data_IF_266932514209
#
_entry.id   IF_266932514209
#
_cell.length_a   1.000
_cell.length_b   1.000
_cell.length_c   1.000
_cell.angle_alpha   90.00
_cell.angle_beta   90.00
_cell.angle_gamma   90.00
#
_symmetry.space_group_name_H-M   'P 1'
#
loop_
_entity.id
_entity.type
_entity.pdbx_description
1 polymer ?
#
# COMPACT_ATOMS: atom_id res chain seq x y z
N UNK A 1 -1.39 12.65 16.53
CA UNK A 1 -2.38 13.97 16.51
C UNK A 1 -2.06 15.08 17.08
N UNK A 2 -0.93 15.09 17.91
CA UNK A 2 -0.25 16.72 18.33
C UNK A 2 -0.05 17.51 17.36
N UNK A 3 0.49 17.20 16.42
CA UNK A 3 0.83 18.26 15.20
C UNK A 3 0.05 18.11 14.40
N UNK A 4 -1.16 17.34 14.07
CA UNK A 4 -2.21 17.72 12.70
C UNK A 4 -2.79 19.33 13.24
N UNK A 5 -2.68 20.64 14.20
CA UNK A 5 -2.70 21.37 13.82
C UNK A 5 -1.89 22.18 12.92
N UNK A 6 -0.57 21.88 13.11
CA UNK A 6 0.52 22.26 12.81
C UNK A 6 0.71 21.97 10.97
N UNK A 7 0.14 20.62 11.20
CA UNK A 7 0.08 20.13 9.39
C UNK A 7 -0.50 20.98 8.40
N UNK A 8 -2.29 21.55 9.10
CA UNK A 8 -3.06 21.92 8.49
C UNK A 8 -2.61 23.45 7.75
N UNK A 9 -1.55 23.61 8.89
CA UNK A 9 -1.24 25.25 8.69
C UNK A 9 0.18 25.37 7.43
N UNK A 10 0.79 24.43 7.89
CA UNK A 10 2.01 24.47 7.26
C UNK A 10 1.88 24.56 6.00
N UNK A 11 1.13 23.77 4.72
CA UNK A 11 1.16 24.65 3.43
C UNK A 11 1.12 25.72 2.92
N UNK A 12 -0.01 26.13 3.99
CA UNK A 12 0.22 28.07 3.36
C UNK A 12 1.13 28.92 3.99
N UNK A 13 2.31 28.20 4.38
CA UNK A 13 3.60 29.30 4.78
C UNK A 13 4.42 29.54 3.50
N UNK A 14 4.37 27.97 2.61
CA UNK A 14 5.05 28.65 1.28
C UNK A 14 4.13 27.19 0.21
N UNK A 15 3.26 28.36 -0.07
CA UNK A 15 2.08 27.46 -1.14
C UNK A 15 2.69 27.32 -2.46
N UNK A 16 4.08 28.17 -3.06
CA UNK A 16 4.84 27.59 -3.88
C UNK A 16 5.74 26.48 -3.99
N UNK A 17 6.13 26.11 -2.67
CA UNK A 17 6.86 24.74 -2.42
C UNK A 17 6.33 23.51 -2.62
N UNK A 18 6.53 22.56 -3.47
CA UNK A 18 6.04 21.30 -3.95
C UNK A 18 6.37 20.60 -2.59
N UNK A 19 7.29 20.46 -1.87
CA UNK A 19 8.12 20.04 -0.41
C UNK A 19 7.01 20.41 0.60
N UNK A 20 6.75 21.73 0.71
CA UNK A 20 5.91 22.35 2.10
C UNK A 20 4.30 22.01 1.77
N UNK A 21 4.02 21.68 0.31
CA UNK A 21 2.66 21.27 0.06
C UNK A 21 2.18 19.99 0.39
N UNK A 22 3.48 19.21 0.20
CA UNK A 22 3.13 17.55 0.54
C UNK A 22 3.70 17.31 1.99
N UNK A 23 4.45 18.33 2.69
CA UNK A 23 4.48 17.54 4.04
C UNK A 23 3.59 16.86 5.37
N UNK A 24 2.48 17.87 5.19
CA UNK A 24 1.24 17.70 5.74
C UNK A 24 0.72 15.86 5.52
N UNK A 25 0.76 15.78 4.25
CA UNK A 25 0.44 14.35 4.04
C UNK A 25 1.09 13.34 4.59
N UNK A 26 2.05 13.21 5.08
CA UNK A 26 2.67 12.21 6.06
C UNK A 26 1.89 12.11 7.16
N UNK A 27 1.32 13.27 7.94
CA UNK A 27 0.81 13.45 9.39
C UNK A 27 -1.10 12.85 8.75
N UNK A 28 -1.54 13.40 7.69
CA UNK A 28 -2.71 13.16 7.26
C UNK A 28 -2.59 11.45 6.92
N UNK A 29 -2.13 10.93 6.04
CA UNK A 29 -2.00 9.63 5.70
C UNK A 29 -1.89 8.46 7.12
N UNK A 30 -0.88 8.98 7.83
CA UNK A 30 -0.51 8.34 9.01
C UNK A 30 -2.08 8.52 10.76
N UNK A 31 -3.01 9.23 10.13
CA UNK A 31 -3.98 9.36 10.53
C UNK A 31 -5.43 9.26 9.95
N UNK A 32 -4.78 8.60 8.55
CA UNK A 32 -6.69 7.88 8.08
C UNK A 32 -7.16 9.13 7.10
N UNK A 33 -6.24 10.26 7.30
CA UNK A 33 -7.42 11.58 6.78
C UNK A 33 -7.33 11.61 5.09
N UNK A 34 -7.95 11.10 4.88
CA UNK A 34 -7.54 10.52 3.22
C UNK A 34 -7.73 11.61 2.28
N UNK A 35 -8.86 12.38 2.86
CA UNK A 35 -9.38 13.96 1.81
C UNK A 35 -8.35 14.84 1.74
N UNK A 36 -7.46 14.90 3.19
CA UNK A 36 -6.97 16.05 3.05
C UNK A 36 -5.12 15.23 2.55
N UNK A 37 -5.07 14.39 2.89
CA UNK A 37 -3.75 13.91 1.80
C UNK A 37 -4.20 13.93 0.50
N UNK A 38 -5.48 13.64 -0.10
CA UNK A 38 -5.56 14.29 -1.62
C UNK A 38 -5.07 15.11 -1.99
N UNK A 39 -6.24 16.62 -1.08
CA UNK A 39 -5.78 17.90 -1.61
C UNK A 39 -4.42 17.99 -1.57
N UNK A 40 -4.03 17.81 -0.06
CA UNK A 40 -2.19 18.24 0.07
C UNK A 40 -1.43 17.74 -1.28
N UNK A 41 -1.04 16.37 -1.76
CA UNK A 41 -0.30 15.91 -2.68
C UNK A 41 -0.94 17.01 -3.98
N UNK A 42 -2.01 16.63 -4.26
CA UNK A 42 -2.32 17.43 -5.88
C UNK A 42 -1.53 18.90 -5.84
N UNK A 43 -1.76 19.48 -4.43
CA UNK A 43 -1.07 21.08 -4.88
C UNK A 43 0.52 20.71 -4.67
N UNK A 44 0.62 20.00 -4.23
CA UNK A 44 2.22 19.42 -3.83
C UNK A 44 2.89 19.40 -5.74
N UNK A 45 1.90 18.36 -6.12
CA UNK A 45 2.29 17.39 -7.74
C UNK A 45 2.38 19.31 -8.77
N UNK A 46 1.14 19.70 -8.74
CA UNK A 46 0.97 21.14 -9.29
C UNK A 46 2.28 22.13 -9.13
N UNK A 47 2.30 22.17 -7.86
CA UNK A 47 3.98 22.96 -7.95
C UNK A 47 5.25 22.54 -7.80
N UNK A 48 5.17 21.20 -8.22
CA UNK A 48 6.53 20.17 -8.69
C UNK A 48 6.43 20.59 -10.33
N UNK A 49 5.24 20.57 -11.08
CA UNK A 49 5.14 20.55 -12.41
C UNK A 49 5.98 22.08 -12.46
N UNK A 50 5.06 22.95 -12.32
CA UNK A 50 5.65 24.66 -11.79
C UNK A 50 7.13 24.57 -11.89
N UNK A 51 7.47 24.29 -11.12
CA UNK A 51 8.82 24.61 -11.06
C UNK A 51 9.66 23.40 -11.81
N UNK A 52 9.65 22.65 -12.24
CA UNK A 52 9.85 21.92 -12.82
C UNK A 52 10.26 22.72 -14.54
N UNK A 53 9.01 23.19 -14.96
CA UNK A 53 9.03 23.98 -16.08
C UNK A 53 9.16 25.36 -16.35
N UNK A 54 9.53 25.96 -14.60
CA UNK A 54 10.07 27.14 -14.65
C UNK A 54 11.83 27.64 -14.81
N UNK A 55 12.09 26.09 -14.01
CA UNK A 55 13.40 25.52 -14.34
C UNK A 55 14.29 25.22 -15.76
N UNK A 56 13.51 24.84 -16.42
CA UNK A 56 13.83 23.93 -17.67
C UNK A 56 14.28 22.65 -16.87
N UNK A 57 13.92 21.93 -16.37
CA UNK A 57 13.49 20.51 -16.41
C UNK A 57 13.22 19.61 -16.73
N UNK A 58 14.44 18.81 -17.78
CA UNK A 58 13.93 17.69 -18.71
C UNK A 58 13.34 16.74 -18.01
N UNK A 59 12.17 16.35 -18.23
CA UNK A 59 10.78 14.95 -17.99
C UNK A 59 10.20 15.78 -16.94
N UNK A 60 10.48 15.04 -15.79
CA UNK A 60 9.77 14.70 -14.60
C UNK A 60 10.14 15.20 -13.13
N UNK A 61 9.78 15.58 -12.61
CA UNK A 61 10.92 16.29 -11.08
C UNK A 61 9.99 15.01 -10.41
N UNK A 62 11.59 14.32 -8.80
CA UNK A 62 11.31 13.71 -8.34
C UNK A 62 10.01 13.71 -7.31
N UNK A 63 9.82 15.26 -6.28
CA UNK A 63 8.33 15.59 -6.22
C UNK A 63 7.58 15.49 -6.72
N UNK A 64 7.53 15.80 -7.98
CA UNK A 64 6.21 14.89 -8.35
C UNK A 64 5.36 13.81 -8.42
N UNK A 65 6.42 12.66 -8.46
CA UNK A 65 6.36 11.54 -8.53
C UNK A 65 6.38 11.13 -7.01
N UNK A 66 6.83 11.34 -5.71
CA UNK A 66 6.81 11.38 -4.74
C UNK A 66 5.39 12.03 -4.15
N UNK A 67 4.74 13.07 -4.38
CA UNK A 67 3.39 13.69 -5.06
C UNK A 67 2.49 12.47 -5.23
N UNK A 68 2.81 11.91 -6.46
CA UNK A 68 1.75 10.98 -6.98
C UNK A 68 1.57 9.82 -6.17
N UNK A 69 2.29 9.03 -5.44
CA UNK A 69 2.72 8.02 -4.90
C UNK A 69 1.85 7.64 -3.55
N UNK A 70 1.56 9.07 -2.99
CA UNK A 70 0.62 9.39 -1.65
C UNK A 70 -0.86 9.69 -1.93
N UNK A 71 -0.81 10.03 -3.34
CA UNK A 71 -1.88 10.61 -4.01
C UNK A 71 -2.52 9.39 -4.38
N UNK A 72 -2.13 8.57 -5.54
CA UNK A 72 -2.55 7.13 -5.49
C UNK A 72 -2.70 6.55 -4.13
N UNK A 73 -2.44 6.04 -3.36
CA UNK A 73 -2.58 5.45 -2.46
C UNK A 73 -3.57 5.97 -1.38
N UNK A 74 -3.83 7.11 -0.85
CA UNK A 74 -4.99 7.97 -0.66
C UNK A 74 -6.26 7.68 -1.38
N UNK A 75 -6.38 7.95 -3.08
CA UNK A 75 -7.45 7.09 -3.62
C UNK A 75 -7.96 5.69 -3.61
N UNK A 76 -7.08 4.76 -2.65
CA UNK A 76 -6.85 3.83 -3.06
C UNK A 76 -7.81 3.09 -1.37
N UNK A 77 -7.26 4.22 -0.97
CA UNK A 77 -7.85 4.30 0.61
C UNK A 77 -9.38 4.30 0.76
N UNK A 78 -9.81 5.82 -0.70
CA UNK A 78 -10.95 6.08 -0.40
C UNK A 78 -11.70 5.43 -1.69
N UNK A 79 -11.67 4.33 -2.09
CA UNK A 79 -11.99 3.46 -3.06
C UNK A 79 -12.27 4.41 -4.58
N UNK A 80 -11.43 5.18 -4.80
CA UNK A 80 -11.46 6.12 -5.87
C UNK A 80 -10.61 5.46 -6.78
N UNK A 81 -11.49 4.59 -7.52
CA UNK A 81 -10.36 3.35 -8.05
C UNK A 81 -9.84 3.77 -9.66
N UNK A 82 -11.20 4.66 -10.60
CA UNK A 82 -11.10 5.49 -11.44
C UNK A 82 -9.79 6.79 -11.28
N UNK A 83 -10.33 7.29 -9.99
CA UNK A 83 -8.60 8.44 -9.99
C UNK A 83 -7.56 7.64 -9.87
N UNK A 84 -7.67 6.39 -9.13
CA UNK A 84 -5.95 5.86 -8.80
C UNK A 84 -5.51 5.68 -10.52
N UNK A 85 -6.35 4.65 -11.16
CA UNK A 85 -6.09 4.52 -12.37
C UNK A 85 -5.50 5.50 -13.36
N UNK A 86 -6.39 6.61 -13.11
CA UNK A 86 -6.10 8.13 -13.85
C UNK A 86 -4.38 7.95 -13.99
N UNK A 87 -3.80 7.73 -12.33
CA UNK A 87 -2.37 8.20 -11.80
C UNK A 87 -1.33 6.71 -12.23
N UNK A 88 -2.23 6.01 -12.63
CA UNK A 88 -1.28 4.86 -13.20
C UNK A 88 -1.11 5.20 -15.01
N UNK A 89 -2.25 5.46 -15.11
CA UNK A 89 -1.96 5.56 -16.51
C UNK A 89 -1.24 7.09 -16.90
N UNK A 90 -0.83 8.06 -15.95
CA UNK A 90 0.10 9.18 -16.16
C UNK A 90 0.98 8.73 -15.72
N UNK A 91 1.54 8.19 -14.41
CA UNK A 91 2.80 7.23 -14.56
C UNK A 91 3.44 6.94 -15.60
N UNK A 92 2.26 6.12 -16.09
CA UNK A 92 2.99 5.22 -17.72
C UNK A 92 3.30 6.40 -18.90
N UNK A 93 2.99 7.25 -18.77
CA UNK A 93 3.78 8.22 -19.76
C UNK A 93 4.70 8.93 -19.38
N UNK A 94 5.59 8.85 -18.54
CA UNK A 94 6.51 9.37 -17.68
C UNK A 94 7.77 8.22 -18.21
N UNK A 95 8.86 8.89 -18.80
CA UNK A 95 9.96 8.51 -19.77
C UNK A 95 11.16 8.95 -19.02
N UNK A 96 11.20 10.32 -18.95
CA UNK A 96 12.44 10.47 -18.34
C UNK A 96 12.14 11.14 -16.69
N UNK A 97 12.88 11.57 -16.36
CA UNK A 97 12.81 12.02 -14.63
C UNK A 97 14.16 12.57 -14.11
N UNK A 98 14.20 13.53 -13.31
CA UNK A 98 15.34 14.17 -12.56
C UNK A 98 14.99 15.06 -11.20
N UNK A 99 15.84 14.76 -10.23
CA UNK A 99 17.39 13.65 -10.84
C UNK A 99 16.80 12.25 -10.70
N UNK A 100 17.76 11.26 -11.05
CA UNK A 100 17.47 9.97 -10.87
C UNK A 100 17.53 9.43 -8.97
N UNK A 101 16.43 9.50 -8.20
CA UNK A 101 16.68 9.02 -6.94
C UNK A 101 15.92 7.48 -6.16
N UNK A 102 16.04 7.45 -5.64
CA UNK A 102 15.15 6.31 -4.83
C UNK A 102 13.33 6.79 -4.86
N UNK A 103 13.18 7.85 -4.83
CA UNK A 103 11.71 8.67 -5.09
C UNK A 103 10.91 7.85 -6.20
N UNK A 104 11.43 8.22 -7.36
CA UNK A 104 10.98 8.08 -8.39
C UNK A 104 11.16 6.34 -8.63
N UNK A 105 12.45 5.31 -7.87
CA UNK A 105 12.63 4.24 -8.30
C UNK A 105 11.37 3.47 -7.48
N UNK A 106 10.59 3.74 -6.14
CA UNK A 106 10.17 3.59 -5.34
C UNK A 106 8.63 4.03 -5.85
N UNK A 107 8.26 5.67 -6.91
CA UNK A 107 6.78 5.50 -7.34
C UNK A 107 6.79 4.47 -8.64
N UNK A 108 6.80 4.59 -9.64
CA UNK A 108 7.69 3.16 -10.65
C UNK A 108 7.41 2.11 -9.87
N UNK A 109 7.34 1.39 -8.69
CA UNK A 109 7.73 0.35 -8.33
C UNK A 109 6.25 0.24 -7.67
N UNK A 110 6.09 0.75 -6.86
CA UNK A 110 5.31 0.39 -5.42
C UNK A 110 3.72 0.82 -6.38
N UNK A 111 3.58 2.41 -7.02
CA UNK A 111 2.34 2.68 -7.24
C UNK A 111 1.61 1.66 -8.21
N UNK A 112 2.02 1.11 -9.23
CA UNK A 112 1.02 -0.35 -9.96
C UNK A 112 0.89 -1.81 -8.95
N UNK A 113 1.96 -1.66 -7.99
CA UNK A 113 2.28 -2.79 -7.06
C UNK A 113 0.40 -2.59 -6.11
N UNK A 114 1.15 -1.49 -5.36
CA UNK A 114 -0.26 -0.96 -4.39
C UNK A 114 -1.70 -0.76 -5.36
N UNK A 115 -1.68 -0.53 -6.41
CA UNK A 115 -2.95 -0.37 -7.38
C UNK A 115 -3.61 -1.88 -7.58
N UNK A 116 -2.46 -2.47 -7.78
CA UNK A 116 -3.32 -4.30 -8.02
C UNK A 116 -3.12 -5.08 -6.47
N UNK A 117 -2.14 -4.89 -5.38
CA UNK A 117 -2.88 -5.45 -4.03
C UNK A 117 -3.98 -4.96 -3.10
N UNK A 118 -3.99 -3.47 -3.27
CA UNK A 118 -5.35 -2.45 -2.25
C UNK A 118 -6.25 -3.35 -3.08
N UNK A 119 -6.66 -3.44 -4.14
CA UNK A 119 -7.62 -4.03 -5.02
C UNK A 119 -8.13 -5.45 -4.70
N UNK A 120 -7.04 -6.32 -4.56
CA UNK A 120 -7.20 -8.15 -4.48
C UNK A 120 -7.19 -8.46 -5.92
N UNK A 121 -6.49 -7.01 -6.77
CA UNK A 121 -6.40 -8.03 -8.36
C UNK A 121 -5.38 -8.76 -8.57
N UNK A 122 -5.92 -10.11 -8.27
CA UNK A 122 -4.34 -10.86 -8.29
C UNK A 122 -3.41 -11.20 -10.00
N UNK A 123 -5.02 -11.09 -11.20
CA UNK A 123 -4.49 -11.13 -12.01
C UNK A 123 -3.95 -9.77 -12.89
N UNK A 124 -4.14 -8.87 -12.39
CA UNK A 124 -3.23 -7.45 -12.77
C UNK A 124 -1.87 -7.63 -12.13
N UNK A 125 -1.55 -8.19 -10.52
CA UNK A 125 -0.78 -8.74 -9.94
C UNK A 125 0.56 -9.42 -10.70
N UNK A 126 0.00 -10.61 -10.97
CA UNK A 126 0.76 -11.58 -11.75
C UNK A 126 1.58 -10.73 -12.97
N UNK A 127 0.82 -9.56 -13.56
CA UNK A 127 1.80 -9.14 -15.01
C UNK A 127 2.48 -8.20 -14.59
N UNK A 128 2.70 -7.64 -13.51
CA UNK A 128 3.14 -6.43 -13.59
C UNK A 128 4.79 -6.32 -13.77
N UNK A 129 4.96 -5.27 -14.33
CA UNK A 129 6.60 -5.10 -14.71
C UNK A 129 6.81 -4.03 -14.55
N UNK A 130 8.47 -3.98 -14.93
CA UNK A 130 9.40 -2.93 -13.93
C UNK A 130 9.29 -1.87 -15.59
N UNK A 131 8.65 -0.46 -14.67
CA UNK A 131 8.53 0.45 -15.90
C UNK A 131 9.32 1.71 -15.18
N UNK A 132 9.90 2.63 -16.23
CA UNK A 132 10.22 2.71 -17.45
C UNK A 132 11.47 1.52 -17.71
N UNK A 133 11.12 0.74 -18.90
CA UNK A 133 12.14 -0.53 -19.17
C UNK A 133 14.20 0.18 -18.90
N UNK A 134 14.19 1.95 -19.48
CA UNK A 134 15.52 2.51 -19.79
C UNK A 134 15.65 2.89 -18.08
N UNK A 135 14.73 2.79 -17.02
CA UNK A 135 15.25 2.77 -15.67
C UNK A 135 16.33 2.43 -15.39
N UNK A 136 17.64 3.01 -14.26
CA UNK A 136 18.47 1.91 -14.07
C UNK A 136 18.29 1.51 -12.74
N UNK A 137 17.54 -0.23 -13.06
CA UNK A 137 16.40 -0.18 -12.19
C UNK A 137 17.68 -1.40 -10.90
N UNK A 138 19.37 -1.55 -11.94
CA UNK A 138 19.94 -2.02 -10.71
C UNK A 138 20.65 -1.29 -9.75
N UNK A 139 20.18 0.43 -9.27
CA UNK A 139 20.39 0.71 -8.86
C UNK A 139 19.95 0.81 -7.14
N UNK A 140 18.46 0.48 -7.36
CA UNK A 140 17.35 0.38 -6.80
C UNK A 140 16.48 -1.34 -6.50
N UNK A 141 17.96 -1.67 -5.93
CA UNK A 141 17.56 -2.92 -5.80
C UNK A 141 15.68 -3.46 -4.73
N UNK A 142 15.61 -2.79 -3.55
CA UNK A 142 14.78 -2.21 -2.84
C UNK A 142 13.65 -2.05 -3.46
N UNK A 143 13.35 -0.82 -4.59
CA UNK A 143 11.75 -0.72 -4.37
C UNK A 143 12.02 -1.66 -6.08
N UNK A 144 12.64 -2.21 -6.27
CA UNK A 144 12.40 -3.59 -7.67
C UNK A 144 11.69 -4.80 -6.94
N UNK A 145 12.34 -4.75 -5.87
CA UNK A 145 11.31 -6.02 -5.15
C UNK A 145 9.92 -6.00 -4.63
N UNK A 146 9.30 -5.06 -4.04
CA UNK A 146 8.60 -5.24 -4.66
C UNK A 146 7.04 -5.33 -5.70
N UNK A 147 7.90 -4.79 -6.44
CA UNK A 147 6.98 -5.66 -8.04
C UNK A 147 7.10 -7.20 -7.61
N UNK A 148 8.61 -7.43 -7.18
CA UNK A 148 8.92 -9.21 -7.14
C UNK A 148 7.52 -9.61 -6.10
N UNK A 149 6.98 -8.93 -5.17
CA UNK A 149 6.13 -9.30 -3.84
C UNK A 149 5.26 -9.05 -4.39
N UNK A 150 4.74 -7.98 -5.11
CA UNK A 150 3.28 -8.16 -5.80
C UNK A 150 3.03 -9.14 -6.60
N UNK A 151 4.18 -9.32 -7.68
CA UNK A 151 4.04 -10.88 -8.26
C UNK A 151 3.61 -12.01 -7.94
N UNK A 152 4.81 -12.30 -6.38
CA UNK A 152 4.11 -13.75 -6.07
C UNK A 152 2.67 -13.74 -4.65
N UNK A 153 2.29 -12.24 -4.55
CA UNK A 153 1.01 -12.78 -3.88
C UNK A 153 -0.06 -13.17 -4.88
N UNK A 154 0.50 -12.08 -6.12
CA UNK A 154 -1.32 -12.66 -7.45
C UNK A 154 -0.92 -14.28 -7.86
N UNK A 155 0.53 -14.46 -7.78
CA UNK A 155 0.42 -15.72 -8.44
C UNK A 155 0.09 -16.76 -6.99
N UNK A 156 0.23 -16.57 -5.98
CA UNK A 156 0.30 -17.54 -4.88
C UNK A 156 -1.70 -17.34 -4.88
N UNK A 157 -2.33 -16.59 -5.23
CA UNK A 157 -3.62 -16.34 -4.89
C UNK A 157 -4.43 -16.86 -5.83
N UNK A 158 -3.66 -17.00 -7.16
CA UNK A 158 -3.97 -17.76 -8.63
C UNK A 158 -3.63 -19.30 -8.57
N UNK A 159 -2.87 -19.46 -7.43
CA UNK A 159 -2.36 -21.15 -6.97
C UNK A 159 -1.39 -21.25 -7.82
N UNK A 160 -0.89 -20.68 -8.75
CA UNK A 160 0.39 -20.63 -9.56
C UNK A 160 1.86 -20.61 -9.03
N UNK A 161 2.01 -21.59 -8.00
CA UNK A 161 3.23 -21.47 -7.16
C UNK A 161 4.49 -22.20 -7.70
N UNK A 162 4.73 -22.38 -8.64
CA UNK A 162 6.11 -22.37 -9.39
C UNK A 162 6.49 -20.85 -9.69
N UNK A 163 5.53 -20.14 -10.10
CA UNK A 163 5.77 -18.91 -9.96
C UNK A 163 6.09 -17.81 -9.15
N UNK A 164 4.93 -18.65 -7.74
CA UNK A 164 5.95 -17.65 -7.02
C UNK A 164 7.06 -18.04 -5.73
N UNK A 165 7.38 -19.21 -6.33
CA UNK A 165 8.40 -19.89 -5.81
C UNK A 165 9.91 -19.22 -6.41
N UNK A 166 9.16 -18.94 -7.93
CA UNK A 166 10.93 -17.95 -8.89
C UNK A 166 10.76 -16.86 -8.28
N UNK A 167 9.50 -15.85 -8.25
CA UNK A 167 9.55 -14.32 -7.20
C UNK A 167 10.31 -14.83 -5.79
N UNK A 168 9.74 -15.44 -4.78
CA UNK A 168 10.51 -15.74 -4.26
C UNK A 168 11.97 -15.93 -3.75
N UNK A 169 12.80 -16.62 -5.08
CA UNK A 169 14.25 -16.72 -5.16
C UNK A 169 14.87 -15.03 -5.38
N UNK A 170 14.14 -14.47 -6.55
CA UNK A 170 14.05 -13.05 -6.41
C UNK A 170 14.42 -12.01 -5.70
N UNK A 171 13.17 -11.89 -4.24
CA UNK A 171 13.11 -12.06 -3.20
C UNK A 171 14.41 -12.15 -1.75
N UNK A 172 14.93 -13.33 -2.26
CA UNK A 172 16.12 -13.96 -1.38
C UNK A 172 17.60 -13.00 -2.17
N UNK A 173 17.52 -13.43 -3.71
CA UNK A 173 19.28 -12.65 -3.77
C UNK A 173 19.44 -11.41 -3.77
N UNK A 174 17.79 -10.29 -4.02
CA UNK A 174 17.75 -9.10 -3.66
C UNK A 174 18.45 -8.52 -2.10
N UNK A 175 17.84 -9.52 -1.48
CA UNK A 175 17.87 -9.47 0.25
C UNK A 175 19.26 -9.72 0.58
N UNK A 176 20.11 -10.89 0.32
CA UNK A 176 21.36 -11.18 0.15
C UNK A 176 22.50 -9.91 -0.64
N UNK A 177 22.27 -9.07 -1.88
CA UNK A 177 22.25 -7.76 -1.94
C UNK A 177 22.61 -6.80 -1.04
N UNK A 178 21.60 -6.84 -0.65
CA UNK A 178 21.22 -5.43 0.27
C UNK A 178 22.17 -5.77 1.72
N UNK A 179 21.89 -7.06 2.36
CA UNK A 179 23.15 -7.45 3.29
C UNK A 179 24.52 -7.27 3.28
N UNK A 180 24.66 -7.76 1.72
CA UNK A 180 26.68 -7.26 1.06
C UNK A 180 26.71 -5.77 1.24
N UNK A 181 26.00 -5.25 0.43
CA UNK A 181 25.94 -3.52 0.67
C UNK A 181 25.50 -3.04 2.36
N UNK A 182 25.37 -3.48 3.10
CA UNK A 182 24.91 -3.46 4.72
C UNK A 182 24.29 -2.07 4.78
N UNK A 183 23.41 -2.55 3.79
CA UNK A 183 21.46 -1.69 4.05
C UNK A 183 20.96 -2.22 4.74
N UNK A 184 20.91 -2.68 6.00
CA UNK A 184 20.07 -2.98 7.10
C UNK A 184 18.75 -2.70 7.08
N UNK A 185 18.96 -1.55 6.84
CA UNK A 185 17.03 -1.15 7.48
C UNK A 185 16.69 -1.71 5.95
N UNK A 186 16.89 -1.77 4.45
CA UNK A 186 16.21 -2.09 3.89
C UNK A 186 15.88 -3.72 3.31
N UNK A 187 17.03 -4.20 3.93
CA UNK A 187 16.84 -5.79 4.29
C UNK A 187 16.00 -6.52 4.95
N UNK A 188 15.79 -5.30 6.31
CA UNK A 188 14.79 -5.69 7.36
C UNK A 188 13.49 -5.96 6.73
N UNK A 189 13.23 -4.31 6.03
CA UNK A 189 11.79 -4.45 5.08
C UNK A 189 11.36 -5.42 3.95
N UNK A 190 12.72 -5.92 3.41
CA UNK A 190 12.69 -7.34 2.36
C UNK A 190 12.28 -8.41 3.10
N UNK A 191 13.11 -8.44 4.72
CA UNK A 191 12.65 -9.83 5.29
C UNK A 191 11.05 -10.20 5.63
N UNK A 192 10.59 -8.91 5.75
CA UNK A 192 8.95 -8.85 6.03
C UNK A 192 8.41 -9.26 5.09
N UNK A 193 8.93 -8.74 3.91
CA UNK A 193 7.84 -9.20 2.51
C UNK A 193 8.24 -11.05 2.19
N UNK A 194 9.44 -11.46 2.73
CA UNK A 194 9.99 -13.01 2.64
C UNK A 194 9.25 -14.01 3.27
N UNK A 195 9.14 -13.27 4.54
CA UNK A 195 8.56 -14.21 5.49
C UNK A 195 6.86 -14.52 5.21
N UNK A 196 6.19 -12.96 4.69
CA UNK A 196 5.07 -12.88 4.35
C UNK A 196 4.68 -13.80 3.24
N UNK A 197 5.63 -13.77 2.33
CA UNK A 197 5.58 -14.52 0.82
C UNK A 197 5.70 -15.84 1.48
N UNK A 198 6.92 -16.21 2.04
CA UNK A 198 6.84 -17.50 2.89
C UNK A 198 5.12 -18.22 2.95
N UNK A 199 5.13 -17.64 4.28
CA UNK A 199 3.38 -17.61 5.25
C UNK A 199 2.89 -18.33 3.84
N UNK A 200 2.26 -17.03 2.83
CA UNK A 200 1.25 -17.46 2.05
C UNK A 200 1.62 -18.70 1.01
N UNK A 201 2.70 -19.47 0.55
CA UNK A 201 2.93 -20.24 -0.34
C UNK A 201 3.15 -21.47 1.16
N UNK A 202 3.68 -21.08 1.98
CA UNK A 202 2.64 -22.52 3.26
C UNK A 202 1.26 -22.82 3.22
N UNK A 203 0.71 -21.69 3.21
CA UNK A 203 -0.55 -21.63 3.10
C UNK A 203 -0.96 -22.60 2.00
N UNK A 204 -0.61 -21.96 1.18
CA UNK A 204 -1.39 -22.52 -0.59
C UNK A 204 -0.65 -24.19 -0.61
N UNK A 205 0.09 -24.86 0.03
CA UNK A 205 0.57 -26.11 0.27
C UNK A 205 -0.19 -26.62 1.55
N UNK A 206 -1.15 -26.42 2.06
CA UNK A 206 -1.48 -26.50 2.85
C UNK A 206 -0.92 -26.99 4.59
N UNK A 207 0.06 -26.43 4.38
CA UNK A 207 1.09 -26.32 5.72
C UNK A 207 0.67 -25.00 6.39
N UNK A 208 -0.55 -25.02 7.40
CA UNK A 208 -1.02 -24.32 8.01
C UNK A 208 -0.22 -23.72 9.32
N UNK A 209 0.36 -24.54 10.52
CA UNK A 209 1.01 -24.41 11.33
C UNK A 209 1.97 -23.23 11.08
N UNK A 210 3.15 -23.67 9.61
CA UNK A 210 4.07 -23.04 9.93
C UNK A 210 3.77 -21.81 8.53
N UNK A 211 2.35 -21.47 8.00
CA UNK A 211 1.73 -20.39 7.58
C UNK A 211 1.92 -19.45 8.70
N UNK A 212 1.17 -20.11 9.64
CA UNK A 212 0.99 -18.96 10.58
C UNK A 212 2.46 -18.38 11.38
N UNK A 213 2.81 -19.14 11.30
CA UNK A 213 4.24 -18.70 12.32
C UNK A 213 5.48 -17.95 11.57
N UNK A 214 5.60 -17.92 10.11
CA UNK A 214 5.50 -16.75 9.06
C UNK A 214 5.02 -15.82 9.27
N UNK A 215 3.41 -15.85 8.93
CA UNK A 215 2.97 -14.34 8.67
C UNK A 215 3.08 -13.63 10.06
N UNK A 216 2.75 -14.42 11.33
CA UNK A 216 2.75 -13.74 12.61
C UNK A 216 4.24 -13.19 12.70
N UNK A 217 5.44 -13.96 12.99
CA UNK A 217 6.70 -13.09 12.33
C UNK A 217 7.06 -11.95 11.68
N UNK A 218 6.21 -12.17 10.33
CA UNK A 218 6.35 -11.10 9.60
C UNK A 218 5.94 -9.85 9.98
N UNK A 219 4.13 -10.18 10.53
CA UNK A 219 3.43 -8.83 10.94
C UNK A 219 4.30 -8.71 12.23
N UNK A 220 4.46 -8.82 13.34
CA UNK A 220 5.33 -8.53 14.59
C UNK A 220 6.75 -7.80 14.15
N UNK A 221 7.60 -8.40 13.30
CA UNK A 221 8.70 -7.70 12.88
C UNK A 221 8.07 -6.00 12.05
N UNK A 222 7.23 -6.22 11.48
CA UNK A 222 6.61 -5.07 10.48
C UNK A 222 6.03 -4.01 11.44
N UNK A 223 5.35 -4.35 12.77
CA UNK A 223 5.26 -3.98 14.05
C UNK A 223 5.82 -3.11 14.68
N UNK A 224 7.57 -3.89 14.68
CA UNK A 224 8.25 -3.16 15.30
C UNK A 224 9.26 -2.21 14.57
N UNK A 225 9.28 -2.75 13.85
CA UNK A 225 9.82 -1.23 12.72
C UNK A 225 9.68 -0.34 12.55
N UNK A 226 10.51 0.89 12.90
CA UNK A 226 9.91 2.49 12.69
C UNK A 226 10.33 2.51 11.24
N UNK A 227 9.30 3.17 10.75
CA UNK A 227 9.43 3.03 9.30
C UNK A 227 9.80 4.72 8.98
N UNK A 228 10.92 5.03 8.52
CA UNK A 228 11.17 6.14 7.37
C UNK A 228 10.48 7.20 7.33
N UNK A 229 10.03 8.01 7.11
CA UNK A 229 9.07 9.14 6.85
C UNK A 229 8.73 9.08 5.52
N UNK A 230 9.54 8.66 4.79
CA UNK A 230 9.47 8.87 2.72
C UNK A 230 8.56 8.62 2.18
N UNK A 231 8.13 7.26 2.20
CA UNK A 231 6.89 6.50 1.51
C UNK A 231 5.68 6.85 2.36
N UNK A 232 4.29 6.45 1.46
CA UNK A 232 3.84 6.38 2.13
C UNK A 232 2.89 5.05 3.35
N UNK A 233 3.64 3.98 2.94
CA UNK A 233 3.53 2.70 3.82
C UNK A 233 4.10 2.00 3.06
N UNK A 234 3.56 0.59 3.52
CA UNK A 234 3.72 -0.31 3.07
C UNK A 234 3.40 -0.58 1.88
N UNK A 235 3.57 -1.48 1.00
CA UNK A 235 2.63 -2.21 -0.63
C UNK A 235 1.11 -2.45 0.05
N UNK A 236 1.55 -3.54 1.14
CA UNK A 236 0.20 -3.74 1.86
C UNK A 236 0.90 -4.42 3.43
N UNK A 237 0.05 -3.78 4.31
CA UNK A 237 0.33 -4.39 5.72
C UNK A 237 0.42 -6.13 5.82
N UNK A 238 1.97 -6.57 6.49
CA UNK A 238 2.06 -7.81 6.81
C UNK A 238 0.60 -7.91 7.94
N UNK A 239 0.34 -7.42 9.13
CA UNK A 239 -0.56 -7.55 9.66
C UNK A 239 -2.01 -7.46 8.91
N UNK A 240 -2.44 -7.03 7.99
CA UNK A 240 -3.57 -7.01 7.73
C UNK A 240 -3.66 -8.10 6.45
N UNK A 241 -2.64 -8.27 6.14
CA UNK A 241 -2.76 -10.15 5.37
C UNK A 241 -2.40 -11.37 6.01
N UNK A 242 -2.06 -11.08 7.55
CA UNK A 242 -2.47 -12.47 8.74
C UNK A 242 -3.78 -12.51 8.63
N UNK A 243 -4.52 -11.12 8.90
CA UNK A 243 -6.27 -10.73 9.16
C UNK A 243 -6.86 -11.65 7.72
N UNK A 244 -6.15 -11.58 6.86
CA UNK A 244 -6.69 -12.78 5.77
C UNK A 244 -6.68 -13.53 5.48
N UNK A 245 -4.97 -14.21 6.04
CA UNK A 245 -5.15 -15.48 5.99
C UNK A 245 -6.10 -16.08 7.35
N UNK A 246 -5.99 -15.78 8.15
CA UNK A 246 -6.91 -16.35 9.81
C UNK A 246 -8.44 -15.88 8.74
N UNK A 247 -9.19 -15.60 8.21
CA UNK A 247 -10.20 -15.48 7.82
C UNK A 247 -10.40 -16.34 6.62
N UNK A 248 -9.54 -16.86 5.89
CA UNK A 248 -9.40 -18.05 5.02
C UNK A 248 -9.46 -18.96 5.61
N UNK A 249 -8.59 -19.22 7.09
CA UNK A 249 -9.11 -20.86 7.82
C UNK A 249 -9.82 -20.69 8.28
N UNK A 250 -10.93 -20.16 8.64
CA UNK A 250 -12.24 -19.78 9.06
C UNK A 250 -11.79 -19.75 10.55
N UNK A 251 -10.77 -18.93 10.67
CA UNK A 251 -10.56 -18.28 12.54
C UNK A 251 -10.79 -16.84 12.48
N UNK A 252 -12.57 -16.36 12.54
CA UNK A 252 -12.91 -14.78 12.38
C UNK A 252 -12.27 -14.06 13.33
N UNK A 253 -12.50 -14.53 15.15
CA UNK A 253 -11.98 -13.82 15.96
C UNK A 253 -10.22 -13.38 16.11
N UNK A 254 -9.58 -14.38 15.41
CA UNK A 254 -7.96 -13.92 15.33
C UNK A 254 -8.07 -13.25 14.15
N UNK A 255 -8.47 -13.38 12.85
CA UNK A 255 -8.68 -12.04 12.23
C UNK A 255 -8.79 -10.89 12.63
N UNK A 256 -9.90 -10.82 13.47
CA UNK A 256 -10.56 -9.29 13.74
C UNK A 256 -9.09 -9.03 14.84
N UNK A 257 -8.64 -9.69 15.48
CA UNK A 257 -7.45 -9.14 16.38
C UNK A 257 -6.50 -8.49 15.65
N UNK A 258 -5.80 -9.46 14.27
CA UNK A 258 -5.29 -8.95 13.25
C UNK A 258 -5.77 -7.73 13.00
N UNK A 259 -6.89 -7.12 12.48
CA UNK A 259 -7.61 -6.26 11.48
C UNK A 259 -7.32 -4.94 12.62
N UNK A 260 -7.76 -4.87 13.40
CA UNK A 260 -7.71 -4.24 14.76
C UNK A 260 -6.75 -3.92 15.35
N UNK A 261 -5.50 -4.30 15.56
CA UNK A 261 -3.95 -4.31 15.56
C UNK A 261 -3.31 -3.64 14.18
N UNK A 262 -3.90 -3.83 13.03
CA UNK A 262 -3.37 -2.99 11.90
C UNK A 262 -3.93 -1.99 12.14
N UNK A 263 -4.98 -1.33 12.09
CA UNK A 263 -6.19 -0.24 11.91
C UNK A 263 -5.32 0.59 13.30
N UNK A 264 -4.99 0.06 14.09
CA UNK A 264 -4.29 1.44 15.52
C UNK A 264 -3.20 1.93 14.79
N UNK A 265 -2.33 1.39 14.01
CA UNK A 265 -1.27 2.19 13.18
C UNK A 265 -1.44 2.44 11.62
N UNK A 266 -2.41 2.25 11.17
CA UNK A 266 -3.19 2.14 9.87
C UNK A 266 -4.58 2.42 9.96
N UNK A 267 -4.44 4.10 10.51
CA UNK A 267 -6.17 4.12 10.38
C UNK A 267 -7.08 4.45 9.65
N UNK A 268 -8.17 4.03 9.16
CA UNK A 268 -9.28 4.13 8.53
C UNK A 268 -8.81 3.59 7.03
N UNK A 269 -7.97 2.51 7.25
CA UNK A 269 -7.92 1.52 5.60
C UNK A 269 -8.99 1.07 5.18
N UNK A 270 -9.21 0.69 4.04
CA UNK A 270 -10.27 0.41 3.29
C UNK A 270 -9.90 -1.35 3.36
N UNK A 271 -9.50 -1.85 3.19
CA UNK A 271 -8.97 -3.23 4.12
C UNK A 271 -9.32 -3.66 5.23
N UNK A 272 -8.67 -2.97 5.35
CA UNK A 272 -8.76 -3.40 7.64
C UNK A 272 -9.92 -3.54 8.11
N UNK A 273 -10.68 -2.42 7.58
CA UNK A 273 -11.97 -2.13 8.46
C UNK A 273 -13.05 -2.63 7.42
N UNK A 274 -12.73 -3.65 6.47
CA UNK A 274 -13.87 -4.40 5.55
C UNK A 274 -13.79 -5.59 6.36
N UNK A 275 -11.95 -6.10 6.48
CA UNK A 275 -11.66 -7.26 6.44
C UNK A 275 -12.19 -7.66 8.32
N UNK A 276 -11.93 -6.44 9.17
CA UNK A 276 -12.84 -6.22 10.53
C UNK A 276 -14.43 -6.36 10.28
N UNK A 277 -14.93 -5.64 9.66
CA UNK A 277 -16.44 -5.81 9.50
C UNK A 277 -16.86 -7.87 9.16
N UNK A 278 -15.98 -7.92 7.76
CA UNK A 278 -16.37 -9.62 7.71
C UNK A 278 -16.20 -10.56 9.00
N UNK A 279 -15.27 -10.12 9.63
CA UNK A 279 -14.70 -11.21 10.74
C UNK A 279 -15.57 -11.26 11.84
N UNK A 280 -16.48 -9.54 12.16
CA UNK A 280 -17.54 -9.27 13.14
C UNK A 280 -18.89 -10.20 13.00
N UNK A 281 -18.98 -9.94 11.09
CA UNK A 281 -20.31 -11.04 10.47
C UNK A 281 -20.00 -12.42 10.50
N UNK A 282 -18.86 -13.21 10.22
CA UNK A 282 -18.58 -14.18 10.41
C UNK A 282 -18.63 -15.13 11.75
N UNK A 283 -18.65 -14.13 12.83
CA UNK A 283 -18.47 -14.35 14.20
C UNK A 283 -20.28 -14.23 14.44
N UNK A 284 -21.25 -14.20 13.90
CA UNK A 284 -22.65 -13.45 13.94
C UNK A 284 -22.63 -12.20 14.80
N UNK A 285 -21.89 -11.78 14.79
CA UNK A 285 -21.67 -9.83 16.09
C UNK A 285 -22.32 -9.21 14.62
N UNK A 286 -23.21 -8.91 14.33
CA UNK A 286 -24.15 -8.10 13.62
C UNK A 286 -23.80 -6.60 13.86
N UNK A 287 -23.68 -6.18 15.14
CA UNK A 287 -24.18 -5.16 15.85
C UNK A 287 -22.38 -4.32 15.51
N UNK A 288 -21.85 -5.37 15.73
CA UNK A 288 -20.11 -4.81 15.36
C UNK A 288 -19.64 -4.57 14.27
N UNK A 289 -20.37 -5.85 13.53
CA UNK A 289 -20.03 -5.72 11.61
C UNK A 289 -20.43 -4.35 11.05
N UNK A 290 -21.59 -3.99 11.68
CA UNK A 290 -22.02 -2.56 11.60
C UNK A 290 -21.40 -1.19 11.38
N UNK A 291 -20.70 -1.34 12.96
CA UNK A 291 -19.75 0.13 13.15
C UNK A 291 -18.63 0.15 12.33
N UNK A 292 -17.74 -1.35 11.97
CA UNK A 292 -17.09 -1.03 10.69
C UNK A 292 -17.56 -0.94 9.16
N UNK A 293 -18.41 -1.06 8.85
CA UNK A 293 -19.02 -1.25 7.67
C UNK A 293 -19.48 0.52 7.36
N UNK A 294 -20.41 0.86 8.44
CA UNK A 294 -20.67 2.10 8.67
C UNK A 294 -19.53 3.50 8.90
N UNK A 295 -18.25 2.95 9.51
CA UNK A 295 -17.18 3.48 9.15
C UNK A 295 -16.33 3.71 8.15
N UNK A 296 -16.32 2.60 7.37
CA UNK A 296 -16.10 2.36 5.86
C UNK A 296 -16.66 3.46 5.21
N UNK A 297 -18.00 3.24 4.93
CA UNK A 297 -19.15 4.17 4.22
C UNK A 297 -19.06 5.32 4.30
N UNK A 298 -18.63 6.01 5.32
CA UNK A 298 -18.12 7.33 5.93
C UNK A 298 -17.19 8.01 5.41
N UNK A 299 -16.12 7.57 5.08
CA UNK A 299 -15.33 8.06 4.51
C UNK A 299 -14.82 7.38 2.47
N UNK A 300 -15.72 6.97 2.08
CA UNK A 300 -15.66 6.02 0.71
C UNK A 300 -17.00 6.53 0.39
N UNK A 301 -17.77 7.78 1.03
CA UNK A 301 -18.67 8.06 0.79
C UNK A 301 -18.94 9.03 -1.13
N UNK A 302 -17.52 9.08 -1.37
CA UNK A 302 -17.50 9.95 -3.11
C UNK A 302 -16.71 8.45 -4.00
N UNK A 303 -16.77 7.22 -3.65
CA UNK A 303 -15.89 6.32 -4.24
C UNK A 303 -17.10 5.85 -4.94
N UNK A 304 -16.03 5.51 -6.38
CA UNK A 304 -16.72 5.04 -7.63
C UNK A 304 -17.64 3.92 -7.79
N UNK A 305 -17.79 3.38 -6.62
CA UNK A 305 -18.75 1.95 -6.68
C UNK A 305 -17.92 1.23 -7.11
N UNK A 306 -16.81 0.96 -7.71
CA UNK A 306 -16.31 -0.08 -8.11
C UNK A 306 -15.81 -1.34 -7.49
N UNK A 307 -15.17 -1.57 -6.29
CA UNK A 307 -15.02 -2.28 -5.82
C UNK A 307 -16.20 -3.66 -5.07
N UNK A 308 -16.30 -4.48 -5.15
CA UNK A 308 -17.08 -5.67 -4.98
C UNK A 308 -17.48 -5.81 -3.46
N UNK A 309 -15.79 -5.33 -2.81
CA UNK A 309 -16.05 -4.81 -1.25
C UNK A 309 -17.27 -3.97 -1.16
N UNK A 310 -17.08 -3.05 -1.59
CA UNK A 310 -17.89 -1.93 -1.22
C UNK A 310 -19.46 -1.74 -1.34
N UNK A 311 -19.75 -2.68 -2.43
CA UNK A 311 -21.07 -3.07 -2.90
C UNK A 311 -21.71 -4.19 -1.70
N UNK A 312 -20.96 -5.07 -1.44
CA UNK A 312 -21.34 -6.36 -0.48
C UNK A 312 -21.40 -5.38 1.00
N UNK A 313 -20.88 -4.25 1.15
CA UNK A 313 -20.93 -3.45 2.81
C UNK A 313 -22.38 -3.02 2.61
N UNK A 314 -22.83 -2.22 1.34
CA UNK A 314 -23.80 -1.51 1.15
C UNK A 314 -25.26 -2.14 1.30
N UNK A 315 -25.16 -3.64 0.47
CA UNK A 315 -26.24 -4.79 0.92
C UNK A 315 -26.06 -5.02 2.13
N UNK A 316 -25.06 -5.29 2.95
CA UNK A 316 -25.26 -5.62 4.56
C UNK A 316 -25.73 -4.80 5.03
N UNK A 317 -25.19 -3.23 5.34
CA UNK A 317 -26.07 -2.58 5.72
C UNK A 317 -27.46 -1.69 5.74
N UNK A 318 -28.45 -2.33 4.26
CA UNK A 318 -29.05 -2.44 3.92
C UNK A 318 -30.69 -3.34 4.32
N UNK A 319 -29.42 -4.71 4.73
CA UNK A 319 -30.45 -5.65 5.22
C UNK A 319 -30.47 -5.47 6.92
N UNK A 320 -29.58 -4.63 7.54
CA UNK A 320 -29.58 -4.82 8.58
C UNK A 320 -29.50 -3.42 9.50
N UNK A 321 -30.25 -2.68 8.67
CA UNK A 321 -30.49 -1.44 9.45
C UNK A 321 -32.32 -1.14 10.16
#
# INVERSE_FOLDING_TARGET
>A
RLALPAARKYASIAAASAHAQHMPSHIFTRLGLWDESIQSNINSISAAQCYAQNMGIKGHWDEELHGLDYLLYAYLQEAKDDKAMEQIEYLKTISEVFPINFKEAYAFAAMPTRFALERKDWAEAVQLELKPANFPWEKFPWEKANVNFGRLLGAVHLRKLADAKNELKQLQLIHDKLNEAKDSYRANLLLIQIKTSEGWIKFAEGQKADALSLMSSAADMEDSTEKEPVTPGEVIPARELLGDMYLEMGEPAKALEAYEADLKRHPNRFNGLYGAGRAEEKSGNTKKALQYYKQLVAFTSSSDHKRPQREEVELFLRNNN
#
